data_IF_067082261511
#
_entry.id   IF_067082261511
#
_cell.length_a   1.000
_cell.length_b   1.000
_cell.length_c   1.000
_cell.angle_alpha   90.00
_cell.angle_beta   90.00
_cell.angle_gamma   90.00
#
_symmetry.space_group_name_H-M   'P 1'
#
loop_
_entity.id
_entity.type
_entity.pdbx_description
1 polymer ?
#
# COMPACT_ATOMS: atom_id res chain seq x y z
N UNK A 1 11.43 -14.51 -18.95
CA UNK A 1 11.32 -14.82 -17.72
C UNK A 1 9.66 -15.29 -17.78
N UNK A 2 9.15 -14.86 -17.41
CA UNK A 2 7.52 -15.61 -17.64
C UNK A 2 7.25 -16.81 -18.29
N UNK A 3 7.19 -16.53 -19.63
CA UNK A 3 7.43 -17.92 -20.50
C UNK A 3 8.61 -18.57 -20.16
N UNK A 4 9.79 -18.28 -19.99
CA UNK A 4 10.79 -19.52 -19.61
C UNK A 4 10.50 -20.15 -18.52
N UNK A 5 10.17 -19.84 -17.90
CA UNK A 5 9.51 -20.56 -16.31
C UNK A 5 8.31 -21.05 -16.26
N UNK A 6 7.63 -20.74 -17.46
CA UNK A 6 6.32 -21.13 -16.99
C UNK A 6 5.53 -20.92 -16.26
N UNK A 7 5.14 -19.52 -15.66
CA UNK A 7 4.65 -18.90 -15.05
C UNK A 7 3.15 -18.58 -15.45
N UNK A 8 2.40 -18.11 -14.83
CA UNK A 8 0.43 -17.90 -15.16
C UNK A 8 0.47 -16.46 -15.20
N UNK A 9 1.18 -15.87 -14.29
CA UNK A 9 1.05 -14.21 -14.41
C UNK A 9 1.88 -13.81 -13.81
N UNK A 10 2.30 -12.26 -14.07
CA UNK A 10 3.17 -10.98 -13.25
C UNK A 10 2.23 -10.35 -12.28
N UNK A 11 2.99 -9.95 -11.47
CA UNK A 11 2.38 -8.97 -10.41
C UNK A 11 3.42 -7.84 -10.50
N UNK A 12 2.95 -6.64 -10.20
CA UNK A 12 3.66 -5.48 -10.79
C UNK A 12 3.38 -4.79 -9.31
N UNK A 13 4.77 -4.55 -8.55
CA UNK A 13 4.34 -3.94 -7.02
C UNK A 13 5.43 -2.81 -7.45
N UNK A 14 5.23 -1.75 -7.53
CA UNK A 14 6.30 -0.62 -7.53
C UNK A 14 5.65 0.46 -6.77
N UNK A 15 6.62 0.09 -5.67
CA UNK A 15 6.42 1.13 -4.55
C UNK A 15 7.30 2.47 -4.53
N UNK A 16 7.13 3.67 -4.07
CA UNK A 16 7.78 4.83 -3.79
C UNK A 16 7.77 5.46 -5.31
N UNK A 17 7.20 5.66 -6.10
CA UNK A 17 7.09 6.14 -7.39
C UNK A 17 6.26 7.85 -7.02
N UNK A 18 6.58 8.75 -7.82
CA UNK A 18 6.19 9.99 -7.81
C UNK A 18 5.76 10.53 -8.81
N UNK A 19 4.70 11.35 -8.91
CA UNK A 19 4.25 12.20 -10.08
C UNK A 19 5.07 13.04 -10.60
N UNK A 20 5.95 13.48 -10.29
CA UNK A 20 7.09 13.97 -10.76
C UNK A 20 8.51 13.12 -11.72
N UNK A 21 8.19 12.23 -10.74
CA UNK A 21 9.34 11.14 -11.52
C UNK A 21 8.74 10.28 -12.91
N UNK A 22 7.30 10.17 -12.58
CA UNK A 22 7.28 9.08 -13.61
C UNK A 22 5.89 9.80 -14.52
N UNK A 23 5.37 10.78 -13.52
CA UNK A 23 3.89 10.82 -14.46
C UNK A 23 2.77 10.14 -15.20
N UNK A 24 2.37 10.20 -16.19
CA UNK A 24 2.13 9.47 -17.57
C UNK A 24 2.26 8.08 -17.87
N UNK A 25 3.86 8.32 -17.86
CA UNK A 25 4.63 7.20 -18.41
C UNK A 25 4.17 5.64 -17.46
N UNK A 26 4.21 5.95 -15.96
CA UNK A 26 3.68 4.46 -15.52
C UNK A 26 2.49 4.15 -16.47
N UNK A 27 1.40 4.56 -16.30
CA UNK A 27 -0.15 4.16 -17.26
C UNK A 27 0.61 3.34 -18.38
N UNK A 28 1.20 4.23 -19.32
CA UNK A 28 1.23 3.79 -20.74
C UNK A 28 2.08 2.68 -20.42
N UNK A 29 3.47 2.34 -19.91
CA UNK A 29 4.21 1.24 -19.30
C UNK A 29 3.46 -0.57 -19.01
N UNK A 30 2.42 0.40 -17.95
CA UNK A 30 0.94 -0.80 -17.55
C UNK A 30 0.01 -1.25 -18.99
N UNK A 31 -0.07 -0.65 -20.07
CA UNK A 31 -0.85 -0.25 -21.14
C UNK A 31 -0.05 -1.63 -22.08
N UNK A 32 1.36 -1.09 -21.89
CA UNK A 32 2.03 -1.95 -23.17
C UNK A 32 2.71 -3.25 -22.85
N UNK A 33 2.85 -3.31 -21.09
CA UNK A 33 2.96 -4.58 -20.34
C UNK A 33 2.08 -5.47 -20.74
N UNK A 34 0.72 -5.27 -20.51
CA UNK A 34 -0.41 -5.83 -21.14
C UNK A 34 -1.08 -6.37 -21.95
N UNK A 35 -0.16 -5.95 -23.18
CA UNK A 35 -0.78 -6.14 -24.61
C UNK A 35 0.73 -7.51 -24.69
N UNK A 36 1.42 -7.15 -24.31
CA UNK A 36 2.49 -8.49 -24.11
C UNK A 36 2.39 -9.58 -22.91
N UNK A 37 1.59 -9.88 -22.18
CA UNK A 37 1.03 -10.30 -20.87
C UNK A 37 0.06 -11.19 -22.17
N UNK A 38 -1.03 -10.36 -22.46
CA UNK A 38 -2.31 -10.76 -23.38
C UNK A 38 -2.13 -11.88 -24.43
N UNK A 39 -0.89 -11.65 -24.87
CA UNK A 39 -0.66 -12.25 -26.46
C UNK A 39 0.34 -13.57 -25.81
N UNK A 40 0.62 -13.39 -24.34
CA UNK A 40 1.38 -14.74 -23.89
C UNK A 40 0.50 -15.61 -22.79
N UNK A 41 -0.40 -15.57 -22.77
CA UNK A 41 -1.48 -15.72 -21.53
C UNK A 41 -1.16 -15.77 -20.46
N UNK A 42 -0.56 -14.33 -19.74
CA UNK A 42 -0.44 -14.38 -19.03
C UNK A 42 -1.14 -13.51 -18.16
N UNK A 43 -1.00 -13.42 -16.79
CA UNK A 43 -2.41 -12.71 -16.07
C UNK A 43 -1.62 -11.63 -15.73
N UNK A 44 -1.89 -10.58 -15.12
CA UNK A 44 -1.40 -9.18 -15.38
C UNK A 44 -1.96 -8.93 -14.31
N UNK A 45 -1.58 -8.52 -12.85
CA UNK A 45 -1.58 -8.14 -11.57
C UNK A 45 -0.84 -6.68 -11.09
N UNK A 46 -1.52 -5.88 -10.52
CA UNK A 46 -0.80 -4.54 -9.84
C UNK A 46 -1.12 -4.35 -8.82
N UNK A 47 -0.48 -3.96 -7.87
CA UNK A 47 -0.64 -3.85 -6.31
C UNK A 47 -0.45 -2.18 -5.93
N UNK A 48 -1.54 -1.45 -5.15
CA UNK A 48 -1.56 -0.45 -4.97
C UNK A 48 -1.75 0.02 -3.85
N UNK A 49 -1.50 1.02 -3.52
CA UNK A 49 -1.85 1.98 -1.84
C UNK A 49 -3.21 2.10 -1.69
N UNK A 50 -3.59 1.94 -0.55
CA UNK A 50 -5.04 2.55 -0.52
C UNK A 50 -5.41 3.88 -0.89
N UNK A 51 -6.25 4.33 -1.63
CA UNK A 51 -6.49 5.52 -2.49
C UNK A 51 -5.98 6.53 -1.66
N UNK A 52 -5.75 7.78 -1.98
CA UNK A 52 -5.52 9.01 -1.48
C UNK A 52 -5.02 10.11 -2.60
N UNK A 53 -5.18 11.16 -1.89
CA UNK A 53 -4.97 12.29 -2.82
C UNK A 53 -3.48 12.35 -3.41
N UNK A 54 -2.17 11.77 -2.58
CA UNK A 54 -0.70 11.25 -2.82
C UNK A 54 -0.58 10.16 -3.77
N UNK A 55 -1.88 9.29 -4.09
CA UNK A 55 -1.54 8.28 -5.07
C UNK A 55 -2.29 8.13 -5.44
N UNK A 56 -3.03 9.51 -6.09
CA UNK A 56 -4.31 9.61 -7.07
C UNK A 56 -3.42 9.14 -8.99
N UNK A 57 -2.42 9.81 -8.63
CA UNK A 57 -1.50 9.35 -9.95
C UNK A 57 -1.05 8.37 -10.52
N UNK A 58 -1.26 7.16 -9.69
CA UNK A 58 -1.07 5.89 -10.10
C UNK A 58 -2.48 4.81 -11.12
N UNK A 59 -3.25 6.20 -10.96
CA UNK A 59 -4.51 6.07 -12.31
C UNK A 59 -5.47 4.86 -12.03
N UNK A 60 -5.73 4.06 -10.80
CA UNK A 60 -6.42 2.53 -10.76
C UNK A 60 -7.69 2.42 -11.60
N UNK A 61 -8.07 3.55 -12.06
CA UNK A 61 -9.41 3.70 -13.02
C UNK A 61 -8.75 3.12 -14.48
N UNK A 62 -7.23 3.94 -14.83
CA UNK A 62 -7.18 3.14 -16.40
C UNK A 62 -6.90 1.95 -16.14
N UNK A 63 -5.39 1.74 -15.23
CA UNK A 63 -5.10 0.30 -14.67
C UNK A 63 -6.27 -0.69 -14.83
N UNK A 64 -7.36 -0.68 -14.24
CA UNK A 64 -7.93 -1.33 -14.79
C UNK A 64 -8.76 -1.85 -15.95
N UNK A 65 -8.13 -1.48 -17.05
CA UNK A 65 -8.65 -1.52 -18.22
C UNK A 65 -7.36 -2.20 -18.96
N UNK A 66 -6.45 -2.34 -18.36
CA UNK A 66 -5.32 -3.16 -18.66
C UNK A 66 -4.61 -4.25 -17.84
N UNK A 67 -5.17 -3.95 -16.72
CA UNK A 67 -4.80 -5.28 -15.37
C UNK A 67 -5.84 -6.36 -15.44
N UNK A 68 -5.62 -7.49 -15.15
CA UNK A 68 -6.65 -8.68 -15.02
C UNK A 68 -7.20 -8.68 -13.30
N UNK A 69 -6.16 -7.88 -12.47
CA UNK A 69 -6.45 -7.24 -11.20
C UNK A 69 -5.78 -6.28 -11.08
N UNK A 70 -6.19 -5.64 -9.83
CA UNK A 70 -5.86 -4.38 -9.15
C UNK A 70 -5.70 -5.04 -7.60
N UNK A 71 -4.76 -5.20 -7.23
CA UNK A 71 -4.48 -5.60 -5.73
C UNK A 71 -4.86 -4.06 -4.97
N UNK A 72 -5.35 -3.85 -3.38
CA UNK A 72 -5.01 -3.29 -3.24
C UNK A 72 -4.49 -3.30 -1.25
N UNK A 73 -3.03 -2.98 -1.18
CA UNK A 73 -2.42 -3.06 -0.45
C UNK A 73 -3.35 -2.49 1.17
N UNK A 74 -4.12 -3.34 1.83
CA UNK A 74 -4.76 -2.47 2.93
C UNK A 74 -3.89 -2.80 3.82
N UNK A 75 -2.97 -2.43 4.71
CA UNK A 75 -1.82 -2.57 5.30
C UNK A 75 -1.14 -0.99 5.34
N UNK A 76 -0.65 -1.03 6.79
CA UNK A 76 0.42 0.05 7.14
C UNK A 76 -0.18 1.20 6.88
N UNK A 77 -1.54 1.36 7.49
CA UNK A 77 -2.26 2.56 7.82
C UNK A 77 -1.48 3.43 9.05
N UNK A 78 -0.95 2.89 10.14
CA UNK A 78 0.46 3.34 10.69
C UNK A 78 1.63 2.50 10.05
N UNK A 79 3.21 3.03 9.92
CA UNK A 79 3.99 2.25 9.38
C UNK A 79 4.91 2.84 10.64
N UNK A 80 6.43 2.51 10.00
CA UNK A 80 7.57 2.59 11.08
C UNK A 80 7.93 4.14 10.92
N UNK A 81 7.51 5.25 10.08
CA UNK A 81 8.15 6.76 9.91
C UNK A 81 6.26 7.40 10.21
N UNK A 82 5.39 6.86 11.14
CA UNK A 82 4.31 7.37 11.62
C UNK A 82 5.06 8.05 13.07
N UNK A 83 4.30 9.12 13.06
CA UNK A 83 4.37 10.29 14.33
C UNK A 83 3.49 9.81 15.18
N UNK A 84 2.66 8.93 15.31
CA UNK A 84 1.73 8.57 15.98
C UNK A 84 1.67 7.14 15.94
N UNK A 85 1.56 6.16 16.91
CA UNK A 85 1.09 4.52 17.55
C UNK A 85 -0.25 4.16 16.58
N UNK A 86 -0.77 3.41 16.40
CA UNK A 86 -1.37 2.64 15.73
C UNK A 86 -1.90 1.41 14.78
N UNK A 87 -2.93 1.52 14.46
CA UNK A 87 -3.14 0.08 14.00
C UNK A 87 -2.49 0.10 12.66
N UNK A 88 -2.06 -1.49 12.25
CA UNK A 88 -1.53 -1.06 11.02
C UNK A 88 -2.47 -1.31 10.07
N UNK A 89 -3.90 -1.78 10.13
CA UNK A 89 -5.18 -1.84 9.06
C UNK A 89 -6.39 -2.09 10.12
N UNK A 90 -6.73 -0.61 10.29
CA UNK A 90 -8.02 -0.51 11.65
C UNK A 90 -9.05 -0.87 10.37
N UNK A 91 -10.41 -1.84 10.83
CA UNK A 91 -11.11 -1.61 9.60
C UNK A 91 -11.83 -0.98 9.42
N UNK A 92 -12.42 0.51 10.15
CA UNK A 92 -12.70 1.56 9.47
C UNK A 92 -11.88 2.24 8.20
N UNK A 93 -10.53 2.17 8.36
CA UNK A 93 -9.35 2.80 7.24
C UNK A 93 -9.96 1.78 6.15
N UNK A 94 -9.65 0.54 6.28
CA UNK A 94 -10.11 -0.49 5.19
C UNK A 94 -11.01 -0.36 4.69
N UNK A 95 -12.06 -0.64 5.19
CA UNK A 95 -13.77 -0.41 4.66
C UNK A 95 -13.52 0.42 3.81
N UNK A 96 -12.92 1.88 3.78
CA UNK A 96 -12.88 2.90 3.20
C UNK A 96 -12.16 2.82 2.03
N UNK A 97 -10.70 2.42 2.09
CA UNK A 97 -10.03 1.95 0.95
C UNK A 97 -10.62 1.18 0.18
N UNK A 98 -11.17 -0.03 0.59
CA UNK A 98 -12.10 -0.44 -0.23
C UNK A 98 -13.03 -0.18 -1.09
N UNK A 99 -14.13 1.12 -0.48
CA UNK A 99 -14.88 1.52 -0.80
C UNK A 99 -14.59 2.74 -1.87
N UNK A 100 -13.50 3.20 -1.70
CA UNK A 100 -13.03 4.29 -3.01
C UNK A 100 -12.16 3.08 -3.81
N UNK A 101 -11.67 2.25 -3.96
CA UNK A 101 -11.04 1.35 -4.67
C UNK A 101 -12.59 1.10 -6.04
N UNK A 102 -13.43 0.79 -4.85
CA UNK A 102 -14.75 0.38 -5.73
C UNK A 102 -15.69 1.32 -6.60
N UNK A 103 -14.91 2.43 -6.32
CA UNK A 103 -15.69 3.89 -7.23
C UNK A 103 -14.66 3.94 -8.27
N UNK A 104 -13.55 3.38 -8.14
CA UNK A 104 -12.56 3.39 -9.56
C UNK A 104 -12.33 2.11 -10.11
N UNK A 105 -12.64 1.04 -9.82
CA UNK A 105 -12.37 -0.50 -10.17
C UNK A 105 -13.37 -1.31 -10.34
N UNK A 106 -13.55 -2.02 -11.28
CA UNK A 106 -14.62 -2.89 -11.22
C UNK A 106 -14.41 -3.70 -10.07
N UNK A 107 -15.73 -4.12 -9.64
CA UNK A 107 -15.56 -5.76 -8.18
C UNK A 107 -15.13 -6.63 -8.20
N UNK A 108 -15.08 -7.48 -9.79
CA UNK A 108 -14.50 -8.48 -10.48
C UNK A 108 -12.65 -8.33 -10.14
N UNK A 109 -12.29 -7.03 -10.74
CA UNK A 109 -10.88 -7.13 -10.58
C UNK A 109 -10.19 -6.79 -9.55
N UNK A 110 -10.99 -6.53 -8.55
CA UNK A 110 -10.25 -5.80 -6.79
C UNK A 110 -9.98 -7.02 -6.38
N UNK A 111 -8.63 -7.32 -5.80
CA UNK A 111 -7.98 -8.09 -4.24
C UNK A 111 -7.70 -6.92 -3.22
N UNK A 112 -7.85 -7.58 -2.10
CA UNK A 112 -7.75 -6.88 -1.09
C UNK A 112 -6.73 -7.87 -0.11
N UNK A 113 -5.35 -7.30 -0.24
CA UNK A 113 -4.58 -7.36 0.33
C UNK A 113 -4.37 -7.15 1.66
N UNK A 114 -3.96 -8.15 2.45
CA UNK A 114 -4.72 -7.81 4.23
C UNK A 114 -3.08 -8.24 5.17
N UNK A 115 -2.32 -7.90 6.16
CA UNK A 115 -1.42 -7.59 6.38
C UNK A 115 -1.23 -9.41 7.76
N UNK A 116 -0.33 -9.92 7.75
CA UNK A 116 0.24 -10.95 8.49
C UNK A 116 1.24 -10.55 9.55
N UNK A 117 1.25 -9.35 9.58
CA UNK A 117 2.10 -9.04 10.92
C UNK A 117 1.43 -7.76 11.97
N UNK A 118 2.05 -7.07 12.94
CA UNK A 118 1.63 -6.04 13.43
C UNK A 118 2.75 -5.38 14.17
N UNK A 119 2.51 -3.96 14.38
CA UNK A 119 3.74 -3.46 15.10
C UNK A 119 3.30 -3.38 16.61
N UNK A 120 4.36 -3.43 17.29
CA UNK A 120 4.76 -3.33 18.52
C UNK A 120 4.87 -1.39 18.60
N UNK A 121 4.64 -0.53 19.40
CA UNK A 121 4.78 0.38 19.78
C UNK A 121 5.56 0.91 20.75
N UNK A 122 6.73 1.65 20.69
CA UNK A 122 7.54 2.21 21.59
C UNK A 122 7.61 3.75 21.97
N UNK A 123 7.03 4.24 22.92
CA UNK A 123 6.58 5.78 23.22
C UNK A 123 7.21 6.06 24.39
N UNK A 124 8.24 7.08 23.91
CA UNK A 124 9.81 7.20 24.61
C UNK A 124 9.42 8.71 25.02
N UNK A 125 8.87 8.85 26.36
CA UNK A 125 8.93 10.41 26.79
C UNK A 125 9.96 11.28 26.89
N UNK A 126 10.05 12.34 25.83
CA UNK A 126 10.90 13.48 25.61
C UNK A 126 11.18 14.10 27.27
N UNK A 127 12.83 14.14 27.49
CA UNK A 127 12.76 15.32 28.79
C UNK A 127 12.33 16.35 27.95
N UNK A 128 11.12 17.00 28.60
CA UNK A 128 10.74 18.25 28.43
C UNK A 128 11.63 19.55 29.03
N UNK A 129 12.44 20.83 28.66
CA UNK A 129 12.49 21.78 29.58
C UNK A 129 11.76 21.18 31.09
N UNK A 130 12.44 21.40 32.10
CA UNK A 130 12.39 21.94 33.58
C UNK A 130 10.91 23.03 33.66
N UNK A 131 10.16 22.78 33.23
CA UNK A 131 9.22 23.73 33.66
C UNK A 131 7.87 22.99 34.32
N UNK A 132 7.66 22.31 35.01
CA UNK A 132 6.57 21.70 35.40
C UNK A 132 5.04 22.51 35.32
N UNK A 133 4.50 22.11 34.22
CA UNK A 133 2.81 22.53 34.20
C UNK A 133 2.73 20.91 33.62
N UNK A 134 1.33 20.87 34.56
CA UNK A 134 1.21 19.20 34.49
C UNK A 134 0.12 19.05 33.56
N UNK A 135 -0.57 19.87 32.75
CA UNK A 135 -0.96 20.10 31.69
C UNK A 135 -0.66 20.10 30.10
N UNK A 136 1.19 19.86 30.32
CA UNK A 136 1.80 20.27 28.51
C UNK A 136 2.05 18.24 28.38
N UNK A 137 1.26 18.81 27.18
CA UNK A 137 1.64 17.64 25.76
C UNK A 137 2.53 17.28 26.03
N UNK A 138 2.86 15.91 26.40
CA UNK A 138 4.71 14.89 26.69
C UNK A 138 4.43 15.05 25.37
N UNK A 139 5.46 15.83 24.49
CA UNK A 139 5.97 15.48 23.50
C UNK A 139 6.71 13.38 23.52
N UNK A 140 6.73 12.91 22.90
CA UNK A 140 7.23 11.33 22.90
C UNK A 140 7.87 11.40 21.60
N UNK A 141 8.80 10.30 21.81
CA UNK A 141 9.32 9.67 20.36
C UNK A 141 8.70 8.28 20.12
N UNK A 142 8.63 8.31 18.86
CA UNK A 142 7.44 7.33 18.67
C UNK A 142 8.88 6.18 17.67
N UNK A 143 8.57 4.95 18.22
CA UNK A 143 9.38 4.45 17.23
C UNK A 143 8.05 2.82 17.13
N UNK A 144 8.62 1.68 16.18
CA UNK A 144 7.81 0.69 15.97
C UNK A 144 8.31 -0.21 15.47
N UNK A 145 8.33 -1.64 16.00
CA UNK A 145 9.25 -2.85 15.50
C UNK A 145 8.03 -3.75 15.10
N UNK A 146 8.10 -4.51 13.19
CA UNK A 146 7.36 -5.59 13.31
C UNK A 146 7.46 -6.92 13.74
N UNK A 147 6.02 -7.24 14.21
CA UNK A 147 5.93 -8.50 14.40
C UNK A 147 5.40 -9.31 13.60
N UNK A 148 5.91 -9.80 12.64
CA UNK A 148 5.20 -11.06 11.76
C UNK A 148 4.93 -12.71 12.02
N UNK A 149 4.28 -13.84 11.35
CA UNK A 149 4.09 -14.95 11.97
C UNK A 149 5.39 -15.72 12.31
N UNK A 150 6.30 -15.23 11.48
CA UNK A 150 7.93 -15.80 11.65
C UNK A 150 8.73 -15.69 12.61
N UNK A 151 7.97 -14.34 13.17
CA UNK A 151 9.14 -13.80 14.48
C UNK A 151 8.33 -14.08 15.86
N UNK A 152 7.77 -15.18 15.79
CA UNK A 152 6.86 -15.54 17.60
C UNK A 152 7.97 -16.88 17.66
N UNK A 153 9.16 -16.40 18.48
CA UNK A 153 9.78 -17.25 18.71
C UNK A 153 9.80 -16.88 20.36
#
# INVERSE_FOLDING_TARGET
MAIQYNLDGINLDFESLSRENVGDAYIEFVRELSIKCANNGIVLSIDNYVPSSYTSFYNRAEQANFADYVVIMGYDEHYAGSKEEGSVASLSWVKQGVADTLAEVPADQVILGMPFYTRVWALTPQKGTDNADESADTDYEVSSQIYGMNTAE
#
